data_IF_626070390691
#
_entry.id   IF_626070390691
#
_cell.length_a   1.000
_cell.length_b   1.000
_cell.length_c   1.000
_cell.angle_alpha   90.00
_cell.angle_beta   90.00
_cell.angle_gamma   90.00
#
_symmetry.space_group_name_H-M   'P 1'
#
loop_
_entity.id
_entity.type
_entity.pdbx_description
1 polymer ?
#
# COMPACT_ATOMS: atom_id res chain seq x y z
N UNK A 1 -12.86 2.24 -1.11
CA UNK A 1 -12.64 1.05 -2.10
C UNK A 1 -14.07 0.61 -2.28
N UNK A 2 -14.84 -0.05 -3.08
CA UNK A 2 -15.81 -0.78 -3.30
C UNK A 2 -16.12 -2.49 -2.67
N UNK A 3 -17.62 -2.91 -2.44
CA UNK A 3 -17.89 -4.51 -1.87
C UNK A 3 -17.09 -4.89 -2.95
N UNK A 4 -17.38 -4.94 -4.00
CA UNK A 4 -16.92 -6.04 -4.89
C UNK A 4 -14.98 -6.03 -5.05
N UNK A 5 -14.50 -4.88 -4.83
CA UNK A 5 -12.75 -5.57 -4.38
C UNK A 5 -13.07 -6.41 -3.41
N UNK A 6 -13.26 -6.12 -2.00
CA UNK A 6 -13.63 -7.46 -1.11
C UNK A 6 -14.06 -9.04 -1.98
N UNK A 7 -15.12 -8.35 -2.24
CA UNK A 7 -15.72 -9.93 -3.22
C UNK A 7 -15.02 -10.51 -3.59
N UNK A 8 -13.28 -9.80 -4.71
CA UNK A 8 -12.93 -10.27 -5.56
C UNK A 8 -11.60 -11.20 -5.16
N UNK A 9 -11.45 -10.54 -3.18
CA UNK A 9 -10.17 -10.91 -2.49
C UNK A 9 -10.70 -12.38 -1.93
N UNK A 10 -12.24 -12.59 -1.62
CA UNK A 10 -12.72 -13.52 -1.22
C UNK A 10 -12.56 -14.60 -1.98
N UNK A 11 -13.30 -14.09 -3.22
CA UNK A 11 -13.48 -15.16 -4.52
C UNK A 11 -11.63 -15.89 -4.56
N UNK A 12 -11.01 -15.15 -4.64
CA UNK A 12 -9.61 -15.80 -5.02
C UNK A 12 -8.67 -16.21 -4.07
N UNK A 13 -9.32 -15.96 -2.45
CA UNK A 13 -9.09 -17.01 -1.56
C UNK A 13 -9.52 -18.49 -1.28
N UNK A 14 -10.94 -18.30 -1.39
CA UNK A 14 -11.82 -19.79 -1.84
C UNK A 14 -11.52 -20.28 -3.21
N UNK A 15 -11.35 -19.98 -4.21
CA UNK A 15 -10.52 -20.76 -5.42
C UNK A 15 -9.47 -21.28 -5.61
N UNK A 16 -8.27 -19.99 -5.24
CA UNK A 16 -6.87 -20.31 -5.43
C UNK A 16 -6.26 -20.88 -4.09
N UNK A 17 -6.43 -20.41 -2.83
CA UNK A 17 -5.89 -20.83 -1.17
C UNK A 17 -5.19 -19.29 -1.23
N UNK A 18 -4.96 -18.29 -2.10
CA UNK A 18 -3.88 -17.36 -1.93
C UNK A 18 -4.93 -16.48 -0.68
N UNK A 19 -3.65 -16.00 0.33
CA UNK A 19 -4.32 -15.29 1.88
C UNK A 19 -4.76 -14.34 0.44
N UNK A 20 -5.70 -13.49 2.03
CA UNK A 20 -6.36 -11.93 1.78
C UNK A 20 -5.22 -11.17 1.87
N UNK A 21 -4.47 -11.25 2.70
CA UNK A 21 -3.88 -10.43 3.57
C UNK A 21 -2.12 -10.19 2.45
N UNK A 22 -1.90 -11.22 1.74
CA UNK A 22 -1.15 -11.32 1.03
C UNK A 22 -1.88 -10.91 -0.75
N UNK A 23 -2.82 -11.01 -0.85
CA UNK A 23 -3.67 -9.54 -2.11
C UNK A 23 -3.57 -8.73 -1.29
N UNK A 24 -3.91 -8.07 -0.75
CA UNK A 24 -4.29 -6.55 -0.02
C UNK A 24 -2.75 -6.06 -0.25
N UNK A 25 -1.89 -6.71 0.53
CA UNK A 25 -0.53 -5.93 0.71
C UNK A 25 -0.11 -5.86 -1.10
N UNK A 26 -0.39 -6.67 -1.96
CA UNK A 26 -0.05 -6.78 -3.02
C UNK A 26 -0.59 -5.59 -3.80
N UNK A 27 -1.76 -5.23 -3.43
CA UNK A 27 -2.40 -4.61 -4.30
C UNK A 27 -2.16 -3.25 -3.62
N UNK A 28 -1.92 -2.99 -2.50
CA UNK A 28 -1.33 -1.95 -1.29
C UNK A 28 0.18 -1.18 -2.12
N UNK A 29 1.08 -2.23 -2.47
CA UNK A 29 2.12 -1.55 -3.12
C UNK A 29 2.11 -1.50 -4.57
N UNK A 30 1.15 -2.00 -5.26
CA UNK A 30 1.03 -1.91 -7.00
C UNK A 30 0.49 -0.26 -6.75
N UNK A 31 -1.26 0.23 -6.26
CA UNK A 31 -1.19 1.07 -5.75
C UNK A 31 0.05 2.07 -5.36
N UNK A 32 0.55 1.83 -4.68
CA UNK A 32 1.62 3.03 -4.17
C UNK A 32 2.78 3.51 -4.87
N UNK A 33 3.12 2.12 -5.56
CA UNK A 33 3.93 2.33 -6.68
C UNK A 33 3.42 3.43 -7.99
N UNK A 34 1.84 3.28 -8.14
CA UNK A 34 1.23 4.00 -9.35
C UNK A 34 1.43 5.38 -8.66
N UNK A 35 1.03 5.50 -7.59
CA UNK A 35 0.75 6.91 -6.83
C UNK A 35 2.45 7.57 -7.20
N UNK A 36 3.45 7.26 -7.16
CA UNK A 36 4.78 7.45 -6.96
C UNK A 36 5.16 8.07 -8.63
N UNK A 37 4.55 7.61 -9.77
CA UNK A 37 4.79 8.00 -10.83
C UNK A 37 4.00 9.31 -11.68
N UNK A 38 2.92 10.11 -10.19
CA UNK A 38 1.71 10.90 -11.09
C UNK A 38 2.07 11.32 -10.37
N UNK A 39 2.59 11.74 -8.69
CA UNK A 39 2.95 12.65 -7.68
C UNK A 39 4.15 13.63 -7.83
N UNK A 40 4.24 14.62 -8.42
CA UNK A 40 5.50 15.95 -8.18
C UNK A 40 6.06 15.68 -7.28
N UNK A 41 6.72 15.09 -6.59
CA UNK A 41 7.58 14.95 -5.15
C UNK A 41 7.89 13.13 -5.12
N UNK A 42 9.71 13.39 -4.54
CA UNK A 42 9.61 12.11 -3.53
C UNK A 42 9.09 11.76 -2.77
N UNK A 43 8.19 11.79 -2.37
CA UNK A 43 7.39 11.42 -1.31
C UNK A 43 6.77 10.25 -0.99
N UNK A 44 7.36 9.57 0.21
CA UNK A 44 7.47 8.23 0.46
C UNK A 44 5.15 7.96 0.95
N UNK A 45 4.54 8.05 -0.12
CA UNK A 45 3.02 7.36 -0.03
C UNK A 45 2.77 5.99 0.31
N UNK A 46 2.25 5.79 1.26
CA UNK A 46 1.48 4.68 1.59
C UNK A 46 -0.06 4.28 1.51
N UNK A 47 0.32 3.16 1.41
CA UNK A 47 -1.55 2.95 1.11
C UNK A 47 -2.05 1.88 2.08
N UNK A 48 -2.83 2.08 2.78
CA UNK A 48 -3.26 0.16 3.55
C UNK A 48 -4.95 0.36 3.18
N UNK A 49 -5.33 -1.13 2.89
CA UNK A 49 -6.23 -1.31 2.77
C UNK A 49 -6.81 -2.25 3.86
N UNK A 50 -8.05 -1.81 4.59
CA UNK A 50 -8.41 -3.13 5.15
C UNK A 50 -9.32 -3.90 4.56
N UNK A 51 -8.81 -5.45 4.82
CA UNK A 51 -9.21 -6.72 4.27
C UNK A 51 -10.88 -7.10 3.83
N UNK A 52 -11.81 -6.42 5.11
CA UNK A 52 -13.14 -6.81 5.09
C UNK A 52 -14.00 -5.63 5.00
N UNK A 53 -13.08 -4.39 4.74
CA UNK A 53 -14.53 -3.21 4.79
C UNK A 53 -14.41 -3.09 3.36
N UNK A 54 -12.67 -2.84 2.67
CA UNK A 54 -11.89 -2.27 1.56
C UNK A 54 -12.28 -1.14 1.53
N UNK A 55 -12.25 -0.07 3.20
CA UNK A 55 -11.68 0.67 3.55
C UNK A 55 -9.92 1.18 3.09
N UNK A 56 -10.11 2.26 2.72
CA UNK A 56 -8.35 2.48 1.94
C UNK A 56 -8.30 3.77 2.35
N UNK A 57 -7.12 3.98 3.58
CA UNK A 57 -5.79 4.47 3.88
C UNK A 57 -5.18 5.00 2.95
N UNK A 58 -4.78 6.18 2.92
CA UNK A 58 -3.29 6.90 2.33
C UNK A 58 -2.81 8.08 3.14
N UNK A 59 -1.75 7.65 2.74
CA UNK A 59 -0.88 8.85 4.32
C UNK A 59 0.32 8.72 3.62
N UNK A 60 1.32 9.77 3.81
CA UNK A 60 2.96 10.24 3.84
C UNK A 60 3.35 9.78 4.99
N UNK A 61 4.40 9.08 5.03
CA UNK A 61 5.04 8.77 6.28
C UNK A 61 6.69 8.97 6.00
N UNK A 62 7.72 9.08 6.78
CA UNK A 62 8.89 8.89 6.52
C UNK A 62 9.94 8.10 7.37
N UNK A 63 10.62 7.20 7.41
CA UNK A 63 11.58 6.07 7.69
C UNK A 63 12.40 6.65 8.83
N UNK A 64 12.57 5.99 9.85
CA UNK A 64 13.26 6.85 10.69
C UNK A 64 14.31 5.99 10.73
N UNK A 65 15.40 6.98 10.45
CA UNK A 65 17.09 6.21 10.26
C UNK A 65 18.37 7.16 11.41
N UNK A 66 19.08 6.34 11.12
CA UNK A 66 20.60 6.81 12.29
C UNK A 66 21.03 8.45 11.42
N UNK A 67 21.44 7.88 10.06
CA UNK A 67 21.84 8.80 9.19
C UNK A 67 21.15 9.66 8.59
N UNK A 68 20.72 10.18 7.90
CA UNK A 68 19.70 10.43 6.62
C UNK A 68 20.11 10.82 5.33
N UNK A 69 20.08 9.92 4.34
CA UNK A 69 20.12 10.09 2.73
C UNK A 69 18.94 10.68 2.25
N UNK A 70 18.01 10.59 2.27
CA UNK A 70 16.85 11.47 1.92
C UNK A 70 16.53 12.20 2.89
N UNK A 71 16.52 13.74 3.08
CA UNK A 71 15.45 14.28 4.06
C UNK A 71 14.07 14.31 3.13
N UNK A 72 13.73 14.41 2.17
CA UNK A 72 11.78 13.80 1.95
C UNK A 72 11.58 13.01 2.41
N UNK A 73 12.50 11.77 2.48
CA UNK A 73 11.56 10.63 2.67
C UNK A 73 12.02 9.77 4.53
N UNK A 74 12.86 10.01 4.93
CA UNK A 74 13.51 9.75 6.11
C UNK A 74 13.87 10.91 6.88
N UNK A 75 13.94 10.67 8.65
CA UNK A 75 14.51 11.82 9.51
C UNK A 75 15.35 11.09 10.63
N UNK A 76 15.93 11.61 11.33
CA UNK A 76 16.42 10.80 12.26
C UNK A 76 15.32 10.60 13.46
N UNK A 77 15.79 9.59 14.33
CA UNK A 77 15.06 9.49 15.58
C UNK A 77 15.31 10.83 16.89
N UNK A 78 16.02 11.46 16.86
CA UNK A 78 15.47 12.82 17.27
C UNK A 78 13.89 13.60 16.54
N UNK A 79 14.16 13.74 15.72
CA UNK A 79 13.31 14.32 14.87
C UNK A 79 12.09 13.49 14.77
N UNK A 80 12.00 12.57 14.75
CA UNK A 80 10.90 11.15 14.99
C UNK A 80 10.21 11.23 16.30
N UNK A 81 11.30 11.48 17.51
CA UNK A 81 10.61 11.48 19.00
C UNK A 81 9.59 13.08 18.78
N UNK A 82 10.12 13.82 18.13
CA UNK A 82 9.19 15.37 18.09
C UNK A 82 7.64 14.76 17.45
N UNK A 83 7.24 13.99 17.07
CA UNK A 83 5.92 13.07 16.43
C UNK A 83 5.79 11.97 17.35
N UNK A 84 6.57 11.14 18.09
CA UNK A 84 6.01 10.02 18.42
C UNK A 84 7.44 9.56 19.33
N UNK A 85 7.17 10.11 20.55
CA UNK A 85 8.05 9.99 21.46
C UNK A 85 8.72 8.98 21.71
N UNK A 86 7.99 7.86 21.45
CA UNK A 86 8.43 6.21 21.61
C UNK A 86 9.11 5.75 20.32
N UNK A 87 9.76 6.66 18.89
CA UNK A 87 9.81 5.96 17.63
C UNK A 87 11.32 5.75 17.90
N UNK A 88 11.51 4.51 17.01
CA UNK A 88 12.88 3.64 17.21
C UNK A 88 13.56 3.47 15.35
N UNK A 89 14.82 3.70 15.17
CA UNK A 89 15.46 3.02 14.05
C UNK A 89 14.70 2.33 13.31
N UNK A 90 14.10 2.49 11.97
CA UNK A 90 13.50 1.05 11.49
C UNK A 90 11.99 1.43 11.53
N UNK A 91 11.43 2.55 12.56
CA UNK A 91 9.80 3.15 12.47
C UNK A 91 9.68 3.67 10.93
N UNK A 92 8.09 3.47 10.74
CA UNK A 92 8.10 3.99 10.12
C UNK A 92 6.54 4.79 10.41
N UNK A 93 6.89 6.44 10.37
CA UNK A 93 6.11 7.46 11.18
C UNK A 93 5.32 8.39 9.86
N UNK A 94 3.80 7.73 10.16
CA UNK A 94 2.99 9.05 9.45
C UNK A 94 3.06 9.90 9.88
N UNK A 95 2.88 11.12 8.77
CA UNK A 95 3.31 12.59 8.92
C UNK A 95 2.18 13.29 8.35
N UNK A 96 1.25 12.83 7.59
CA UNK A 96 0.32 13.49 6.51
C UNK A 96 -0.83 12.41 6.36
N UNK A 97 -2.03 12.83 6.87
CA UNK A 97 -2.95 12.33 5.77
C UNK A 97 -3.57 12.66 4.68
N UNK A 98 -3.54 11.75 3.50
CA UNK A 98 -3.90 12.22 2.11
C UNK A 98 -4.96 11.87 1.88
N UNK A 99 -5.91 12.93 1.07
CA UNK A 99 -7.42 13.14 0.94
C UNK A 99 -7.30 11.87 -0.33
N UNK A 100 -8.22 10.64 0.06
CA UNK A 100 -7.73 9.87 -1.21
C UNK A 100 -8.63 9.97 -2.74
N UNK A 101 -9.57 10.80 -2.34
CA UNK A 101 -10.59 11.11 -3.29
C UNK A 101 -9.25 12.44 -4.42
N UNK A 102 -7.88 13.20 -4.08
CA UNK A 102 -7.27 14.23 -4.60
C UNK A 102 -6.72 12.96 -6.09
N UNK A 103 -6.87 11.72 -6.12
CA UNK A 103 -6.45 10.22 -7.00
C UNK A 103 -7.42 9.55 -7.52
N UNK A 104 -8.56 10.15 -7.42
CA UNK A 104 -9.83 9.36 -8.21
C UNK A 104 -10.22 8.33 -8.58
N UNK A 105 -10.10 7.99 -9.89
CA UNK A 105 -10.30 6.87 -10.74
C UNK A 105 -9.72 5.54 -10.89
N UNK A 106 -7.79 6.53 -10.67
CA UNK A 106 -6.50 5.33 -10.65
C UNK A 106 -6.38 4.59 -9.44
N UNK A 107 -7.00 4.11 -8.39
CA UNK A 107 -7.16 3.73 -7.40
C UNK A 107 -7.75 2.83 -7.40
N UNK A 108 -8.60 2.71 -8.42
CA UNK A 108 -9.69 1.19 -8.44
C UNK A 108 -9.35 0.59 -9.80
N UNK A 109 -8.72 1.45 -10.60
CA UNK A 109 -8.61 0.69 -12.06
C UNK A 109 -7.35 -0.13 -11.55
N UNK A 110 -6.17 0.78 -11.27
CA UNK A 110 -5.05 0.00 -10.52
C UNK A 110 -4.98 -1.24 -9.51
N UNK A 111 -6.09 -1.58 -8.95
CA UNK A 111 -6.36 -2.34 -7.97
C UNK A 111 -7.04 -3.62 -8.66
N UNK A 112 -8.27 -3.53 -9.48
CA UNK A 112 -8.38 -4.41 -10.12
C UNK A 112 -7.46 -5.01 -11.16
N UNK A 113 -6.54 -4.17 -12.06
CA UNK A 113 -5.57 -4.46 -12.65
C UNK A 113 -4.38 -5.57 -11.79
N UNK A 114 -4.30 -5.37 -10.70
CA UNK A 114 -3.27 -6.25 -9.62
C UNK A 114 -3.82 -7.22 -9.64
N UNK A 115 -5.35 -7.21 -9.32
CA UNK A 115 -6.20 -8.65 -8.55
C UNK A 115 -5.82 -9.11 -9.80
N UNK A 116 -6.36 -8.91 -11.41
CA UNK A 116 -6.69 -9.72 -12.39
C UNK A 116 -5.30 -10.67 -12.86
N UNK A 117 -3.97 -9.88 -12.74
CA UNK A 117 -3.02 -10.18 -12.73
C UNK A 117 -2.27 -11.32 -11.89
N UNK A 118 -2.58 -11.40 -10.51
CA UNK A 118 -2.38 -12.27 -9.70
C UNK A 118 -3.05 -13.38 -9.88
N UNK A 119 -4.21 -13.46 -10.12
CA UNK A 119 -5.43 -14.28 -10.48
C UNK A 119 -4.47 -15.13 -11.54
N UNK A 120 -4.19 -14.37 -12.83
CA UNK A 120 -3.32 -15.17 -13.87
C UNK A 120 -2.40 -15.64 -13.61
N UNK A 121 -1.42 -15.35 -12.96
CA UNK A 121 -0.31 -16.05 -11.94
C UNK A 121 -0.54 -16.54 -11.62
N UNK A 122 -1.25 -17.27 -10.28
CA UNK A 122 -1.86 -18.40 -9.86
C UNK A 122 -1.70 -19.58 -10.89
N UNK A 123 -3.34 -18.94 -12.17
CA UNK A 123 -3.96 -19.68 -13.30
C UNK A 123 -2.49 -20.46 -13.18
N UNK A 124 -1.33 -20.01 -13.95
CA UNK A 124 -0.35 -20.49 -14.49
C UNK A 124 0.65 -21.19 -13.83
N UNK A 125 0.92 -21.23 -12.01
CA UNK A 125 1.38 -22.17 -11.05
C UNK A 125 1.07 -23.46 -10.99
N UNK A 126 -0.35 -23.52 -10.97
CA UNK A 126 -1.19 -24.11 -11.42
C UNK A 126 -1.17 -25.50 -12.68
N UNK A 127 -0.88 -25.14 -13.58
CA UNK A 127 -1.04 -25.60 -14.83
C UNK A 127 0.40 -25.82 -15.40
N UNK A 128 1.40 -25.39 -14.73
CA UNK A 128 2.64 -25.89 -15.09
C UNK A 128 4.09 -26.14 -13.92
N UNK A 129 2.95 -26.35 -12.41
CA UNK A 129 3.37 -27.09 -11.82
C UNK A 129 3.29 -27.87 -11.43
#
# INVERSE_FOLDING_TARGET
MSREFVGALLQLNAEKGVSSDQLVKTVEEAIQSAYRRVSPGNENVFVEIDPQSGRTRVYRAKTVVEEVDDPEIEFTVDEARGVKAEAKVGDLIEIEQVDPSAFGRIHAQTAKQVVLQRLREAEREVVFG
#
